data_IF_986727553299
#
_entry.id   IF_986727553299
#
_cell.length_a   1.000
_cell.length_b   1.000
_cell.length_c   1.000
_cell.angle_alpha   90.00
_cell.angle_beta   90.00
_cell.angle_gamma   90.00
#
_symmetry.space_group_name_H-M   'P 1'
#
loop_
_entity.id
_entity.type
_entity.pdbx_description
1 polymer ?
#
# COMPACT_ATOMS: atom_id res chain seq x y z
N UNK A 1 -8.91 -15.79 15.57
CA UNK A 1 -8.40 -14.64 16.12
C UNK A 1 -6.62 -14.21 15.81
N UNK A 2 -6.79 -13.10 15.02
CA UNK A 2 -4.99 -12.56 14.78
C UNK A 2 -5.08 -11.98 16.00
N UNK A 3 -3.58 -12.96 16.33
CA UNK A 3 -2.99 -12.25 17.51
C UNK A 3 -2.25 -11.40 17.87
N UNK A 4 -2.35 -10.18 18.20
CA UNK A 4 -1.39 -8.92 17.77
C UNK A 4 -0.44 -8.94 18.62
N UNK A 5 0.85 -9.61 18.56
CA UNK A 5 2.03 -9.75 19.16
C UNK A 5 2.92 -9.05 18.24
N UNK A 6 3.78 -7.91 18.89
CA UNK A 6 4.97 -8.02 18.47
C UNK A 6 6.39 -8.60 18.56
N UNK A 7 7.08 -8.19 17.42
CA UNK A 7 8.74 -9.41 17.83
C UNK A 7 9.43 -9.01 18.30
N UNK A 8 9.18 -8.19 19.04
CA UNK A 8 10.18 -7.37 19.86
C UNK A 8 10.33 -7.80 21.29
N UNK A 9 10.86 -7.58 22.43
CA UNK A 9 11.06 -7.46 23.73
C UNK A 9 10.94 -6.11 23.91
N UNK A 10 10.61 -5.86 25.32
CA UNK A 10 10.49 -4.10 26.03
C UNK A 10 11.61 -4.06 26.05
N UNK A 11 12.87 -5.16 27.11
CA UNK A 11 14.77 -4.99 26.75
C UNK A 11 14.77 -4.71 25.39
N UNK A 12 14.99 -4.79 23.85
CA UNK A 12 15.15 -4.85 23.34
C UNK A 12 15.34 -2.89 22.54
N UNK A 13 13.86 -2.85 22.55
CA UNK A 13 13.54 -1.44 22.05
C UNK A 13 13.83 -0.52 23.20
N UNK A 14 14.15 -0.74 24.62
CA UNK A 14 14.86 -0.15 25.57
C UNK A 14 15.99 0.31 25.01
N UNK A 15 17.35 -0.75 24.72
CA UNK A 15 17.95 -0.38 23.94
C UNK A 15 18.40 0.40 22.29
N UNK A 16 17.67 0.03 21.51
CA UNK A 16 17.42 0.92 20.41
C UNK A 16 16.67 2.27 20.77
N UNK A 17 15.98 2.29 21.55
CA UNK A 17 16.07 3.95 22.07
C UNK A 17 16.97 4.59 22.41
N UNK A 18 18.01 3.89 22.96
CA UNK A 18 18.97 4.75 23.44
C UNK A 18 19.88 5.35 22.31
N UNK A 19 19.80 5.03 20.99
CA UNK A 19 20.53 5.53 20.05
C UNK A 19 19.22 5.90 19.14
N UNK A 20 18.57 5.92 18.94
CA UNK A 20 17.18 6.15 18.19
C UNK A 20 15.92 6.29 19.00
N UNK A 21 15.88 7.37 19.36
CA UNK A 21 14.81 8.21 19.94
C UNK A 21 13.46 8.21 19.37
N UNK A 22 11.98 7.59 21.00
CA UNK A 22 11.24 7.69 20.23
C UNK A 22 10.24 9.13 19.61
N UNK A 23 9.43 9.01 18.50
CA UNK A 23 8.95 7.99 17.87
C UNK A 23 9.72 7.88 16.99
N UNK A 24 9.25 6.45 16.37
CA UNK A 24 10.25 5.85 15.37
C UNK A 24 9.49 4.67 14.61
N UNK A 25 9.02 4.37 13.03
CA UNK A 25 9.18 3.58 12.88
C UNK A 25 9.81 2.31 12.43
N UNK A 26 9.11 1.06 13.16
CA UNK A 26 10.27 -0.25 12.58
C UNK A 26 9.45 -1.38 12.10
N UNK A 27 10.22 -1.65 11.17
CA UNK A 27 9.87 -2.57 10.22
C UNK A 27 10.02 -4.16 10.11
N UNK A 28 9.31 -5.51 10.60
CA UNK A 28 10.18 -6.62 10.40
C UNK A 28 10.71 -7.32 9.16
N UNK A 29 11.84 -7.64 8.85
CA UNK A 29 12.20 -7.66 7.39
C UNK A 29 11.94 -9.15 7.23
N UNK A 30 12.33 -10.22 8.08
CA UNK A 30 11.92 -11.92 7.97
C UNK A 30 10.34 -11.86 7.63
N UNK A 31 9.50 -11.41 8.29
CA UNK A 31 8.02 -11.35 8.49
C UNK A 31 7.52 -10.79 6.97
N UNK A 32 8.21 -9.83 6.62
CA UNK A 32 7.86 -9.17 5.10
C UNK A 32 8.63 -10.08 4.19
N UNK A 33 9.46 -10.67 3.99
CA UNK A 33 9.88 -12.18 3.00
C UNK A 33 9.18 -12.97 3.09
N UNK A 34 9.10 -13.36 4.50
CA UNK A 34 8.00 -14.59 4.73
C UNK A 34 6.33 -14.07 4.18
N UNK A 35 5.78 -13.21 4.14
CA UNK A 35 4.77 -13.22 3.75
C UNK A 35 4.59 -13.10 2.53
N UNK A 36 5.31 -12.39 1.64
CA UNK A 36 5.28 -12.40 0.05
C UNK A 36 5.70 -13.66 -0.61
N UNK A 37 6.57 -14.36 0.20
CA UNK A 37 6.73 -15.73 -0.43
C UNK A 37 5.65 -16.57 -0.62
N UNK A 38 5.01 -16.67 0.76
CA UNK A 38 3.75 -17.02 0.83
C UNK A 38 2.49 -16.68 -0.48
N UNK A 39 2.47 -15.10 -0.98
CA UNK A 39 1.34 -14.70 -1.57
C UNK A 39 2.12 -15.17 -3.57
N UNK A 40 3.31 -15.32 -3.76
CA UNK A 40 3.62 -15.74 -4.70
C UNK A 40 3.33 -17.29 -4.87
N UNK A 41 3.71 -17.80 -3.82
CA UNK A 41 3.94 -19.35 -3.79
C UNK A 41 2.03 -19.96 -3.96
N UNK A 42 1.35 -19.14 -3.53
CA UNK A 42 -0.10 -19.99 -3.62
C UNK A 42 -0.23 -19.78 -5.24
N UNK A 43 -0.18 -18.61 -6.31
CA UNK A 43 -0.43 -18.42 -7.00
C UNK A 43 0.89 -19.21 -7.85
N UNK A 44 1.61 -20.30 -7.63
CA UNK A 44 3.34 -21.20 -8.63
C UNK A 44 1.88 -21.82 -9.78
N UNK A 45 0.73 -21.76 -10.04
CA UNK A 45 0.02 -22.31 -10.96
C UNK A 45 -0.22 -21.43 -12.43
N UNK A 46 -0.13 -20.33 -12.00
CA UNK A 46 -0.67 -19.08 -12.81
C UNK A 46 0.99 -18.97 -13.45
N UNK A 47 0.94 -18.80 -14.99
CA UNK A 47 2.01 -18.33 -15.62
C UNK A 47 3.12 -17.59 -15.44
N UNK A 48 3.91 -17.18 -14.82
CA UNK A 48 4.78 -15.92 -14.48
C UNK A 48 3.82 -14.55 -13.47
N UNK A 49 3.33 -15.53 -12.79
CA UNK A 49 2.70 -14.20 -11.75
C UNK A 49 3.34 -13.63 -11.06
N UNK A 50 2.71 -12.47 -10.95
CA UNK A 50 3.68 -11.20 -10.72
C UNK A 50 2.97 -10.46 -9.18
N UNK A 51 3.57 -9.73 -8.19
CA UNK A 51 3.28 -8.96 -7.29
C UNK A 51 3.89 -7.96 -8.03
N UNK A 52 3.75 -6.78 -8.06
CA UNK A 52 3.97 -5.16 -8.31
C UNK A 52 3.41 -4.57 -6.54
N UNK A 53 4.29 -4.23 -6.14
CA UNK A 53 4.45 -3.58 -4.48
C UNK A 53 4.33 -2.17 -4.88
N UNK A 54 3.25 -1.43 -4.46
CA UNK A 54 2.83 -0.60 -4.22
C UNK A 54 3.39 0.05 -3.45
N UNK A 55 4.65 0.88 -4.13
CA UNK A 55 5.44 2.08 -3.60
C UNK A 55 4.78 2.88 -2.54
N UNK A 56 3.96 3.50 -2.72
CA UNK A 56 3.20 4.57 -1.94
C UNK A 56 2.97 4.00 -0.93
N UNK A 57 2.78 2.62 -0.51
CA UNK A 57 2.97 2.36 1.26
C UNK A 57 4.07 2.47 1.76
N UNK A 58 5.10 1.96 1.00
CA UNK A 58 6.55 2.23 2.10
C UNK A 58 7.15 2.92 1.07
N UNK A 59 7.46 3.74 0.51
CA UNK A 59 8.68 4.64 -0.50
C UNK A 59 9.78 4.33 0.19
N UNK A 60 10.65 3.38 0.48
CA UNK A 60 11.67 2.91 1.19
C UNK A 60 12.52 2.52 0.27
N UNK A 61 13.60 3.01 0.08
CA UNK A 61 14.57 2.04 -1.52
C UNK A 61 15.34 0.81 -0.08
N UNK A 62 15.47 0.95 1.09
CA UNK A 62 15.38 -0.46 1.36
C UNK A 62 14.42 -1.54 1.29
N UNK A 63 13.06 -1.43 1.85
CA UNK A 63 12.07 -2.15 1.45
C UNK A 63 12.14 -2.66 0.09
N UNK A 64 12.07 -1.72 -0.90
CA UNK A 64 12.03 -1.96 -1.97
C UNK A 64 13.29 -3.32 -2.57
N UNK A 65 14.47 -3.18 -2.20
CA UNK A 65 15.27 -4.03 -2.49
C UNK A 65 15.19 -5.04 -1.73
N UNK A 66 14.36 -5.58 -0.75
CA UNK A 66 14.24 -6.86 -0.08
C UNK A 66 12.80 -7.28 -0.78
N UNK A 67 12.20 -6.23 -1.19
CA UNK A 67 10.99 -7.07 -2.15
C UNK A 67 11.50 -7.56 -3.61
N UNK A 68 12.62 -6.59 -4.53
CA UNK A 68 12.96 -7.36 -5.46
C UNK A 68 13.46 -7.85 -5.27
N UNK A 69 14.32 -8.84 -4.21
CA UNK A 69 15.29 -9.64 -3.99
C UNK A 69 14.27 -11.09 -3.54
N UNK A 70 12.61 -11.14 -3.62
CA UNK A 70 11.57 -11.58 -3.63
C UNK A 70 11.64 -11.80 -5.29
N UNK A 71 11.35 -11.33 -6.23
CA UNK A 71 11.18 -11.27 -7.32
C UNK A 71 9.79 -9.94 -7.39
N UNK A 72 9.49 -9.70 -6.65
CA UNK A 72 8.25 -8.52 -6.43
C UNK A 72 8.80 -7.15 -7.47
N UNK A 73 8.03 -6.91 -8.19
CA UNK A 73 8.03 -5.65 -9.12
C UNK A 73 7.68 -4.26 -8.37
N UNK A 74 7.61 -2.86 -8.80
CA UNK A 74 7.18 -2.00 -8.29
C UNK A 74 5.68 -0.98 -8.55
N UNK A 75 5.10 -1.11 -8.13
CA UNK A 75 3.44 -0.36 -8.60
C UNK A 75 4.06 1.37 -8.43
N UNK A 76 3.92 2.31 -8.90
CA UNK A 76 4.37 3.30 -9.54
C UNK A 76 3.30 4.49 -9.54
N UNK A 77 3.36 5.39 -9.16
CA UNK A 77 2.14 6.53 -9.38
C UNK A 77 2.71 8.05 -9.04
N UNK A 78 3.95 7.87 -9.28
CA UNK A 78 4.77 9.43 -9.40
C UNK A 78 5.95 9.72 -10.18
N UNK A 79 6.43 10.29 -10.68
CA UNK A 79 7.93 10.79 -10.40
C UNK A 79 9.12 10.40 -9.40
N UNK A 80 9.08 10.51 -7.56
CA UNK A 80 9.87 10.14 -7.02
C UNK A 80 10.01 8.57 -7.02
N UNK A 81 8.79 7.99 -7.09
CA UNK A 81 8.53 6.49 -6.77
C UNK A 81 9.35 5.70 -7.73
N UNK A 82 8.88 6.70 -9.50
CA UNK A 82 10.10 5.63 -10.28
C UNK A 82 11.51 6.07 -10.77
N UNK A 83 12.04 7.21 -9.50
CA UNK A 83 13.12 7.49 -9.53
C UNK A 83 14.12 6.90 -8.26
N UNK A 84 12.87 6.07 -7.92
CA UNK A 84 13.25 4.97 -6.21
C UNK A 84 13.46 3.34 -6.48
N UNK A 85 12.61 3.49 -8.38
CA UNK A 85 13.17 1.98 -9.02
C UNK A 85 14.49 2.02 -9.83
N UNK A 86 14.78 3.21 -10.17
CA UNK A 86 15.97 3.30 -10.92
C UNK A 86 17.08 3.08 -9.80
N UNK A 87 16.78 3.84 -8.53
CA UNK A 87 17.89 3.75 -7.30
C UNK A 87 18.47 2.12 -7.09
N UNK A 88 17.44 1.58 -6.83
CA UNK A 88 17.15 0.22 -6.51
C UNK A 88 17.54 -0.69 -7.57
N UNK A 89 17.41 -0.57 -8.71
CA UNK A 89 17.72 -1.07 -10.26
C UNK A 89 16.77 -1.71 -10.90
N UNK A 90 15.46 -1.39 -10.39
CA UNK A 90 14.11 -2.19 -10.88
C UNK A 90 13.70 -1.28 -12.11
N UNK A 91 13.62 -2.43 -13.05
CA UNK A 91 12.94 -1.31 -14.64
C UNK A 91 12.47 -2.13 -15.67
N UNK A 92 11.72 -2.20 -16.67
CA UNK A 92 11.05 -2.69 -17.58
C UNK A 92 10.22 -3.34 -17.03
N UNK A 93 9.46 -4.23 -17.32
CA UNK A 93 8.94 -5.43 -17.51
C UNK A 93 8.31 -5.16 -15.46
N UNK A 94 9.17 -5.04 -14.70
CA UNK A 94 8.96 -5.11 -13.23
C UNK A 94 8.42 -3.97 -12.72
N UNK A 95 8.32 -2.77 -13.39
CA UNK A 95 7.57 -1.48 -13.10
C UNK A 95 6.28 -1.33 -13.77
N UNK A 96 5.08 -1.26 -13.17
CA UNK A 96 3.77 -0.71 -13.72
C UNK A 96 3.79 0.91 -13.19
N UNK A 97 3.21 1.80 -14.37
CA UNK A 97 3.00 3.13 -13.77
C UNK A 97 1.95 3.38 -13.90
N UNK A 98 0.85 3.45 -12.79
CA UNK A 98 -0.37 3.63 -12.62
C UNK A 98 -0.44 4.91 -11.59
N UNK A 99 -0.77 6.13 -12.59
CA UNK A 99 -1.03 7.19 -12.19
C UNK A 99 -2.24 7.98 -12.31
N UNK A 100 -3.03 9.45 -11.56
CA UNK A 100 -4.18 9.84 -12.02
C UNK A 100 -3.68 11.41 -12.18
N UNK A 101 -4.41 12.23 -13.65
CA UNK A 101 -4.00 13.54 -14.01
C UNK A 101 -2.63 14.01 -14.05
N UNK A 102 -1.83 12.91 -14.91
CA UNK A 102 -0.44 12.94 -14.65
C UNK A 102 0.40 13.55 -15.72
N UNK A 103 1.22 14.02 -15.30
CA UNK A 103 2.05 15.26 -15.98
C UNK A 103 3.42 14.30 -16.43
N UNK A 104 3.58 14.95 -18.09
CA UNK A 104 4.10 14.46 -18.95
C UNK A 104 5.61 13.85 -18.83
N UNK A 105 6.13 14.68 -17.55
CA UNK A 105 7.77 14.37 -17.79
C UNK A 105 7.50 12.57 -16.46
N UNK A 106 6.15 12.87 -15.98
CA UNK A 106 6.39 10.98 -15.19
C UNK A 106 6.15 10.20 -16.25
N UNK A 107 5.33 10.46 -17.36
CA UNK A 107 5.50 9.26 -18.49
C UNK A 107 6.56 9.29 -19.03
N UNK A 108 7.22 10.38 -19.43
CA UNK A 108 8.48 10.47 -19.72
C UNK A 108 9.73 9.09 -19.23
N UNK A 109 10.04 9.42 -17.62
CA UNK A 109 10.38 8.17 -16.75
C UNK A 109 10.34 7.63 -17.02
N UNK A 110 8.75 7.32 -16.63
CA UNK A 110 8.07 5.93 -16.63
C UNK A 110 8.67 4.77 -17.92
N UNK A 111 8.63 5.74 -19.29
CA UNK A 111 9.32 5.50 -20.45
C UNK A 111 10.27 4.82 -20.61
N UNK A 112 11.44 5.56 -20.26
CA UNK A 112 13.08 6.13 -20.19
C UNK A 112 13.10 4.62 -19.18
N UNK A 113 12.49 4.12 -18.34
CA UNK A 113 12.76 2.74 -17.33
C UNK A 113 12.37 1.13 -18.37
N UNK A 114 11.06 1.71 -19.21
CA UNK A 114 10.73 0.61 -19.91
C UNK A 114 9.64 0.10 -19.17
N UNK A 115 9.01 1.36 -18.32
CA UNK A 115 7.93 0.34 -17.40
C UNK A 115 6.40 0.09 -18.14
N UNK A 116 5.98 -0.60 -17.99
CA UNK A 116 4.12 -0.49 -18.01
C UNK A 116 3.68 0.45 -17.80
N UNK A 117 3.15 1.45 -19.06
CA UNK A 117 2.18 2.41 -18.69
C UNK A 117 0.68 1.85 -18.62
N UNK A 118 0.42 2.46 -18.08
CA UNK A 118 -1.23 2.17 -17.42
C UNK A 118 -1.90 2.85 -17.29
N UNK A 119 -2.91 3.55 -18.21
CA UNK A 119 -3.45 4.57 -18.45
C UNK A 119 -4.86 4.30 -17.98
N UNK A 120 -5.24 5.31 -16.89
CA UNK A 120 -6.41 5.73 -15.98
C UNK A 120 -7.22 6.19 -17.11
N UNK A 121 -7.43 7.38 -18.33
CA UNK A 121 -8.60 8.27 -18.65
C UNK A 121 -8.31 7.86 -20.70
N UNK A 122 -9.34 7.84 -21.08
CA UNK A 122 -8.89 7.53 -23.15
C UNK A 122 -8.33 8.82 -23.40
N UNK A 123 -8.48 9.93 -22.72
CA UNK A 123 -7.66 11.24 -22.87
C UNK A 123 -6.48 11.22 -23.22
N UNK A 124 -5.72 10.40 -22.38
CA UNK A 124 -4.42 10.08 -22.39
C UNK A 124 -3.76 9.61 -23.53
N UNK A 125 -4.53 9.15 -24.34
CA UNK A 125 -4.04 8.86 -25.73
C UNK A 125 -3.27 9.22 -26.41
N UNK A 126 -4.33 10.87 -26.58
CA UNK A 126 -3.41 11.80 -27.27
C UNK A 126 -2.64 12.98 -26.84
N UNK A 127 -2.82 13.00 -25.33
CA UNK A 127 -1.73 13.43 -24.74
C UNK A 127 -0.60 12.73 -24.86
N UNK A 128 0.07 11.23 -24.63
CA UNK A 128 0.84 10.91 -24.88
C UNK A 128 1.23 10.84 -26.17
N UNK A 129 0.11 10.71 -27.35
CA UNK A 129 1.06 10.79 -28.81
C UNK A 129 1.43 12.18 -29.15
N UNK A 130 0.73 13.32 -28.75
CA UNK A 130 1.25 14.86 -28.12
C UNK A 130 2.62 14.72 -28.37
N UNK A 131 2.82 14.81 -27.17
CA UNK A 131 4.08 14.50 -26.11
C UNK A 131 5.72 13.46 -26.70
N UNK A 132 4.79 12.33 -27.07
CA UNK A 132 6.30 11.31 -27.42
C UNK A 132 5.62 10.18 -28.72
N UNK A 133 6.41 8.97 -28.59
CA UNK A 133 5.82 7.67 -29.52
C UNK A 133 5.04 7.24 -27.98
N UNK A 134 3.79 6.52 -28.61
CA UNK A 134 3.33 5.37 -27.63
C UNK A 134 3.81 4.35 -27.82
N UNK A 135 4.05 3.83 -25.81
CA UNK A 135 4.81 2.53 -26.12
C UNK A 135 4.12 1.64 -26.92
N UNK A 136 4.80 0.06 -27.40
CA UNK A 136 3.94 -0.67 -27.95
C UNK A 136 3.42 -1.88 -27.20
N UNK A 137 3.24 -1.53 -25.77
CA UNK A 137 2.42 -2.10 -24.72
C UNK A 137 2.01 -1.45 -23.87
N UNK A 138 0.68 -1.08 -23.99
CA UNK A 138 -0.07 -0.62 -22.95
C UNK A 138 -0.92 -1.31 -21.62
N UNK A 139 -1.60 -0.65 -20.62
CA UNK A 139 -2.14 -1.83 -19.73
C UNK A 139 -3.45 -0.16 -19.77
N UNK A 140 -4.75 -1.15 -19.47
CA UNK A 140 -6.02 0.01 -19.18
C UNK A 140 -6.13 0.14 -18.05
N UNK A 141 -6.85 1.14 -17.19
CA UNK A 141 -7.66 0.81 -15.52
C UNK A 141 -8.86 0.97 -15.75
N UNK A 142 -9.75 -0.42 -16.24
CA UNK A 142 -10.95 -0.55 -15.96
C UNK A 142 -11.69 -0.17 -14.80
N UNK A 143 -13.14 0.41 -15.08
CA UNK A 143 -14.21 1.33 -14.02
C UNK A 143 -14.84 0.56 -14.38
N UNK A 144 -15.52 -0.52 -13.52
CA UNK A 144 -16.78 -1.27 -13.83
C UNK A 144 -18.06 -0.35 -13.60
N UNK A 145 -18.09 1.23 -12.78
CA UNK A 145 -19.33 1.87 -12.34
C UNK A 145 -20.04 1.25 -11.74
N UNK A 146 -21.33 1.41 -11.72
CA UNK A 146 -22.13 0.75 -10.98
C UNK A 146 -22.86 -0.79 -10.72
N UNK A 147 -21.78 -1.69 -11.91
CA UNK A 147 -22.11 -2.89 -11.87
C UNK A 147 -21.30 -3.51 -10.45
N UNK A 148 -20.64 -2.61 -9.65
CA UNK A 148 -19.91 -3.02 -8.25
C UNK A 148 -20.93 -2.13 -7.30
N UNK A 149 -21.31 -2.61 -6.62
CA UNK A 149 -21.81 -1.63 -5.13
C UNK A 149 -20.53 -1.58 -3.95
N UNK A 150 -19.67 -2.48 -4.48
CA UNK A 150 -18.64 -2.27 -3.15
C UNK A 150 -17.80 -1.47 -3.22
N UNK A 151 -17.83 -0.75 -1.91
CA UNK A 151 -16.63 0.35 -1.71
C UNK A 151 -16.48 1.02 -0.62
N UNK A 152 -15.80 1.95 -0.09
CA UNK A 152 -15.34 2.67 1.04
C UNK A 152 -14.81 3.59 1.17
N UNK A 153 -14.48 4.48 2.67
CA UNK A 153 -14.29 6.08 2.24
C UNK A 153 -12.77 6.45 1.86
N UNK A 154 -12.18 5.09 1.42
CA UNK A 154 -10.90 5.57 0.61
C UNK A 154 -11.04 5.56 -0.55
N UNK A 155 -11.72 4.70 -1.34
CA UNK A 155 -11.76 4.70 -2.76
C UNK A 155 -13.42 4.86 -3.28
N UNK A 156 -13.52 5.18 -3.01
CA UNK A 156 -15.63 5.99 -2.76
C UNK A 156 -15.99 4.36 -3.16
N UNK A 157 -17.20 4.39 -3.88
CA UNK A 157 -17.78 3.27 -4.85
C UNK A 157 -17.70 3.42 -6.39
N UNK A 158 -17.69 2.32 -7.02
CA UNK A 158 -16.87 2.67 -8.39
C UNK A 158 -17.59 3.87 -9.41
N UNK A 159 -18.73 4.01 -9.44
CA UNK A 159 -19.50 4.90 -9.97
C UNK A 159 -18.73 6.41 -9.55
N UNK A 160 -18.41 5.98 -8.03
CA UNK A 160 -18.40 8.40 -7.60
C UNK A 160 -16.51 8.25 -7.46
N UNK A 161 -15.90 6.97 -7.67
CA UNK A 161 -14.83 7.07 -8.21
C UNK A 161 -13.82 7.87 -9.08
N UNK A 162 -12.69 8.45 -9.17
CA UNK A 162 -12.36 9.33 -9.84
C UNK A 162 -11.31 8.37 -11.38
N UNK A 163 -11.29 7.40 -11.18
CA UNK A 163 -11.04 6.37 -11.74
C UNK A 163 -11.26 5.58 -12.12
N UNK A 164 -9.96 5.57 -14.05
CA UNK A 164 -10.19 4.24 -14.64
C UNK A 164 -11.71 4.62 -15.87
N UNK A 165 -11.32 4.29 -16.87
CA UNK A 165 -11.82 3.70 -18.23
C UNK A 165 -13.19 2.96 -17.75
N UNK A 166 -14.17 3.85 -18.48
CA UNK A 166 -15.61 2.90 -18.61
C UNK A 166 -15.39 1.51 -19.33
N UNK A 167 -16.53 1.31 -19.31
CA UNK A 167 -16.36 -0.92 -20.49
C UNK A 167 -16.50 -0.20 -21.61
N UNK A 168 -17.13 1.13 -22.25
CA UNK A 168 -17.16 0.98 -23.42
C UNK A 168 -15.70 2.24 -24.16
N UNK A 169 -15.64 2.92 -23.13
CA UNK A 169 -13.81 3.45 -23.51
C UNK A 169 -12.78 2.52 -23.61
N UNK A 170 -12.82 1.30 -22.92
CA UNK A 170 -11.78 0.12 -23.11
C UNK A 170 -11.96 0.07 -24.24
N UNK A 171 -12.68 -0.29 -25.14
CA UNK A 171 -13.03 -0.82 -25.95
C UNK A 171 -12.94 -0.03 -27.57
N UNK A 172 -13.10 1.58 -26.67
CA UNK A 172 -12.79 2.42 -27.79
C UNK A 172 -11.41 2.51 -27.94
N UNK A 173 -10.74 2.49 -26.26
CA UNK A 173 -9.21 3.29 -25.95
C UNK A 173 -8.18 1.91 -26.88
N UNK A 174 -8.77 0.38 -26.56
CA UNK A 174 -8.15 -0.57 -27.42
C UNK A 174 -8.26 -0.44 -29.26
N UNK A 175 -9.41 0.00 -29.56
CA UNK A 175 -9.45 0.06 -31.12
C UNK A 175 -8.52 1.20 -31.76
N UNK A 176 -8.68 2.27 -30.76
CA UNK A 176 -7.31 3.62 -31.44
C UNK A 176 -6.08 2.90 -30.71
N UNK A 177 -5.54 2.60 -29.75
CA UNK A 177 -4.08 2.22 -29.83
C UNK A 177 -3.70 0.99 -30.81
N UNK A 178 -4.41 -0.06 -31.13
CA UNK A 178 -4.32 -1.34 -32.42
C UNK A 178 -3.72 -0.53 -33.42
N UNK A 179 -5.12 0.64 -33.58
CA UNK A 179 -4.09 1.40 -35.01
C UNK A 179 -3.01 2.07 -35.17
N UNK A 180 -2.80 2.70 -33.55
CA UNK A 180 -1.73 3.41 -33.25
C UNK A 180 -0.22 2.25 -33.36
N UNK A 181 -0.33 1.01 -33.41
CA UNK A 181 0.36 0.35 -33.77
C UNK A 181 0.52 -0.66 -31.84
N UNK A 182 0.12 0.15 -31.11
CA UNK A 182 0.15 -1.03 -30.32
C UNK A 182 0.02 -2.69 -30.50
N UNK A 183 1.21 -3.32 -29.91
CA UNK A 183 1.04 -4.40 -30.14
C UNK A 183 0.71 -5.69 -28.55
N UNK A 184 0.70 -5.13 -28.01
CA UNK A 184 0.61 -5.78 -26.09
C UNK A 184 -0.48 -4.98 -25.36
N UNK A 185 -1.30 -5.62 -24.75
CA UNK A 185 -2.38 -5.11 -24.01
C UNK A 185 -2.70 -5.51 -22.79
N UNK A 186 -2.50 -4.65 -21.71
CA UNK A 186 -2.88 -5.20 -20.56
C UNK A 186 -4.57 -4.81 -19.85
N UNK A 187 -4.93 -5.25 -19.17
CA UNK A 187 -6.12 -4.75 -18.37
C UNK A 187 -5.95 -5.11 -17.17
N UNK A 188 -6.01 -3.84 -15.88
CA UNK A 188 -5.99 -3.82 -14.77
C UNK A 188 -7.54 -2.80 -14.18
N UNK A 189 -7.66 -3.15 -12.87
CA UNK A 189 -8.60 -2.66 -12.25
C UNK A 189 -8.13 -2.40 -10.55
N UNK A 190 -8.47 -1.46 -9.74
CA UNK A 190 -8.89 -1.16 -8.32
C UNK A 190 -10.01 -0.50 -7.55
N UNK A 191 -10.72 -1.99 -7.55
CA UNK A 191 -12.10 -1.66 -6.94
C UNK A 191 -12.32 -1.58 -5.53
N UNK A 192 -11.24 -2.31 -4.99
CA UNK A 192 -11.61 -2.67 -3.46
C UNK A 192 -9.76 -1.97 -2.22
N UNK A 193 -10.66 -1.65 -1.65
CA UNK A 193 -9.49 -1.70 -0.54
C UNK A 193 -9.85 -2.32 0.58
N UNK A 194 -8.84 -2.69 1.26
CA UNK A 194 -8.92 -3.69 2.81
C UNK A 194 -9.91 -4.40 2.68
N UNK A 195 -9.92 -5.14 1.55
CA UNK A 195 -11.10 -6.58 1.45
C UNK A 195 -10.55 -7.49 2.34
N UNK A 196 -11.00 -8.00 3.02
CA UNK A 196 -10.97 -8.93 4.08
C UNK A 196 -11.37 -10.35 3.80
N UNK A 197 -12.37 -10.41 2.62
CA UNK A 197 -13.27 -11.46 2.57
C UNK A 197 -13.01 -11.83 0.60
N UNK A 198 -12.34 -13.69 0.33
CA UNK A 198 -11.30 -13.66 -0.35
C UNK A 198 -12.50 -13.97 -1.49
N UNK A 199 -13.50 -13.94 -1.41
CA UNK A 199 -14.55 -13.95 -2.86
C UNK A 199 -14.81 -12.67 -3.07
N UNK A 200 -14.38 -11.27 -2.62
CA UNK A 200 -14.85 -9.98 -3.28
C UNK A 200 -13.91 -10.02 -4.16
N UNK A 201 -12.68 -10.45 -3.74
CA UNK A 201 -11.44 -10.67 -4.82
C UNK A 201 -11.55 -11.47 -5.74
N UNK A 202 -12.28 -12.91 -6.15
CA UNK A 202 -12.18 -13.61 -6.75
C UNK A 202 -13.54 -12.89 -7.73
N UNK A 203 -14.33 -12.52 -7.31
CA UNK A 203 -15.79 -12.27 -8.06
C UNK A 203 -14.90 -10.54 -9.21
N UNK A 204 -13.60 -10.20 -8.57
CA UNK A 204 -13.07 -8.85 -9.48
C UNK A 204 -12.40 -9.67 -10.18
N UNK A 205 -11.99 -11.21 -9.61
CA UNK A 205 -10.72 -11.78 -11.21
C UNK A 205 -11.56 -11.80 -11.77
N UNK A 206 -13.14 -12.86 -12.01
CA UNK A 206 -14.18 -13.38 -12.96
C UNK A 206 -14.56 -12.26 -13.72
N UNK A 207 -14.75 -11.00 -13.42
CA UNK A 207 -15.34 -9.63 -13.86
C UNK A 207 -14.21 -9.44 -15.09
N UNK A 208 -13.09 -9.32 -14.44
CA UNK A 208 -11.44 -9.02 -15.64
C UNK A 208 -11.48 -10.47 -16.61
N UNK A 209 -11.68 -11.35 -16.66
CA UNK A 209 -11.78 -12.91 -17.23
C UNK A 209 -12.87 -12.35 -18.48
N UNK A 210 -14.20 -12.34 -17.52
CA UNK A 210 -15.06 -12.10 -18.75
C UNK A 210 -14.61 -10.51 -19.71
N UNK A 211 -14.11 -9.58 -19.71
CA UNK A 211 -14.00 -8.43 -19.99
C UNK A 211 -12.63 -8.67 -21.32
N UNK A 212 -11.72 -9.60 -20.46
CA UNK A 212 -10.59 -10.11 -21.29
C UNK A 212 -11.43 -11.16 -22.84
N UNK A 213 -12.02 -11.93 -22.41
CA UNK A 213 -13.09 -12.75 -23.17
C UNK A 213 -13.65 -12.00 -24.40
N UNK A 214 -14.15 -11.05 -23.97
CA UNK A 214 -15.21 -10.07 -24.58
C UNK A 214 -14.47 -8.80 -25.71
N UNK A 215 -13.47 -8.75 -25.06
CA UNK A 215 -11.76 -7.88 -25.41
C UNK A 215 -11.02 -8.80 -27.24
N UNK A 216 -11.54 -10.29 -26.87
CA UNK A 216 -10.92 -10.94 -27.73
C UNK A 216 -11.95 -11.16 -28.51
N UNK A 217 -13.38 -11.44 -28.81
CA UNK A 217 -14.43 -11.71 -29.30
C UNK A 217 -14.58 -10.33 -30.48
N UNK A 218 -14.84 -9.57 -29.47
CA UNK A 218 -15.06 -7.97 -30.34
C UNK A 218 -14.16 -7.07 -31.31
N UNK A 219 -12.65 -7.29 -30.80
CA UNK A 219 -11.73 -7.30 -30.96
C UNK A 219 -10.52 -7.38 -31.56
N UNK A 220 -11.02 -9.15 -31.74
CA UNK A 220 -9.79 -9.85 -31.95
C UNK A 220 -8.29 -9.72 -31.07
N UNK A 221 -8.05 -8.96 -29.99
CA UNK A 221 -7.16 -8.76 -29.15
C UNK A 221 -6.76 -9.67 -28.08
N UNK A 222 -5.80 -9.98 -27.96
CA UNK A 222 -5.72 -10.73 -26.74
C UNK A 222 -4.71 -9.88 -25.92
N UNK A 223 -4.82 -10.51 -24.97
CA UNK A 223 -4.56 -9.75 -23.52
C UNK A 223 -3.32 -10.43 -23.01
N UNK A 224 -1.99 -9.68 -23.04
CA UNK A 224 -0.72 -10.24 -22.36
C UNK A 224 -0.69 -10.59 -21.11
N UNK A 225 -1.52 -9.71 -20.45
CA UNK A 225 -1.96 -9.70 -18.98
C UNK A 225 -2.95 -9.20 -17.97
N UNK A 226 -3.22 -9.45 -17.07
CA UNK A 226 -4.57 -8.90 -16.19
C UNK A 226 -3.71 -8.51 -14.70
N UNK A 227 -3.91 -7.19 -14.74
CA UNK A 227 -3.18 -6.88 -13.32
C UNK A 227 -4.53 -6.83 -11.80
N UNK A 228 -5.09 -6.89 -10.84
CA UNK A 228 -6.08 -7.34 -10.72
C UNK A 228 -6.16 -6.08 -9.36
N UNK A 229 -4.94 -5.66 -9.34
CA UNK A 229 -4.67 -4.35 -8.73
C UNK A 229 -4.44 -4.48 -7.06
N UNK A 230 -4.10 -3.61 -6.42
CA UNK A 230 -4.30 -4.34 -5.10
C UNK A 230 -5.51 -4.45 -4.31
N UNK A 231 -5.72 -3.80 -2.85
CA UNK A 231 -6.63 -4.54 -2.35
C UNK A 231 -6.67 -5.32 -1.28
N UNK A 232 -5.87 -6.42 -1.48
CA UNK A 232 -5.67 -7.30 -0.29
C UNK A 232 -5.67 -7.21 1.29
N UNK A 233 -6.81 -6.95 2.10
CA UNK A 233 -6.38 -6.29 3.60
C UNK A 233 -5.83 -6.75 4.29
N UNK A 234 -6.28 -5.87 5.16
CA UNK A 234 -5.09 -6.11 6.60
C UNK A 234 -6.07 -6.50 7.35
N UNK A 235 -6.26 -7.27 8.32
CA UNK A 235 -7.27 -7.73 10.01
C UNK A 235 -6.30 -6.51 10.94
N UNK A 236 -6.58 -5.13 10.96
CA UNK A 236 -6.33 -4.26 12.04
C UNK A 236 -6.84 -4.85 13.27
N UNK A 237 -8.03 -5.31 13.82
CA UNK A 237 -8.78 -5.74 14.92
C UNK A 237 -8.13 -7.39 15.23
N UNK A 238 -8.47 -7.36 16.70
CA UNK A 238 -7.85 -8.96 16.91
C UNK A 238 -9.20 -10.01 16.22
N UNK A 239 -10.05 -9.57 16.44
CA UNK A 239 -11.46 -10.63 15.60
C UNK A 239 -11.26 -10.99 14.44
N UNK A 240 -10.46 -10.18 13.13
CA UNK A 240 -10.78 -10.04 12.09
C UNK A 240 -9.78 -11.24 11.67
N UNK A 241 -9.36 -11.54 10.43
CA UNK A 241 -8.73 -12.82 9.96
C UNK A 241 -7.86 -12.33 8.77
N UNK A 242 -6.80 -12.65 8.32
CA UNK A 242 -6.05 -12.47 7.03
C UNK A 242 -6.92 -13.17 6.25
N UNK A 243 -6.86 -12.75 5.12
CA UNK A 243 -7.26 -13.15 3.91
C UNK A 243 -5.97 -14.41 3.27
N UNK A 244 -6.78 -15.53 3.44
CA UNK A 244 -6.32 -16.81 3.04
C UNK A 244 -5.45 -17.17 1.57
N UNK A 245 -4.23 -16.69 1.15
CA UNK A 245 -3.59 -16.43 -0.10
C UNK A 245 -4.15 -17.93 -0.84
N UNK A 246 -4.38 -19.39 -0.09
CA UNK A 246 -4.06 -20.27 -0.61
C UNK A 246 -6.01 -20.56 -0.94
N UNK A 247 -6.81 -19.99 -0.79
CA UNK A 247 -8.24 -20.49 -0.49
C UNK A 247 -8.35 -18.97 -1.82
N UNK A 248 -7.89 -17.91 -1.99
CA UNK A 248 -7.85 -16.29 -2.83
C UNK A 248 -7.31 -17.16 -3.98
N UNK A 249 -6.34 -17.99 -4.30
CA UNK A 249 -5.81 -18.36 -5.40
C UNK A 249 -6.22 -19.50 -6.15
N UNK A 250 -7.02 -20.76 -4.72
CA UNK A 250 -7.72 -21.54 -5.60
C UNK A 250 -9.09 -21.45 -6.26
N UNK A 251 -9.78 -19.94 -5.66
CA UNK A 251 -10.73 -19.62 -5.97
C UNK A 251 -10.56 -18.52 -7.23
N UNK A 252 -9.46 -18.22 -7.61
CA UNK A 252 -9.21 -17.24 -8.79
C UNK A 252 -9.51 -18.32 -9.94
N UNK A 253 -8.00 -19.47 -9.80
CA UNK A 253 -8.06 -20.45 -10.69
C UNK A 253 -8.63 -20.74 -10.98
N UNK A 254 -10.10 -21.71 -10.17
CA UNK A 254 -11.52 -22.00 -10.94
C UNK A 254 -12.06 -21.05 -11.94
N UNK A 255 -12.07 -20.13 -11.57
CA UNK A 255 -12.25 -18.72 -12.30
C UNK A 255 -11.87 -18.76 -13.77
N UNK A 256 -10.55 -18.51 -13.88
CA UNK A 256 -9.28 -18.84 -14.82
C UNK A 256 -9.67 -20.19 -15.84
N UNK A 257 -9.95 -21.21 -14.91
CA UNK A 257 -9.83 -22.41 -15.44
C UNK A 257 -11.67 -22.65 -16.15
N UNK A 258 -12.59 -21.89 -15.47
CA UNK A 258 -13.90 -21.80 -15.94
C UNK A 258 -14.17 -20.86 -17.62
N UNK A 259 -13.15 -20.29 -17.65
CA UNK A 259 -13.84 -18.62 -18.56
C UNK A 259 -12.73 -18.82 -19.44
N UNK A 260 -11.25 -18.60 -18.68
CA UNK A 260 -10.41 -18.51 -19.87
C UNK A 260 -9.72 -19.13 -20.60
N UNK A 261 -9.40 -20.50 -19.96
CA UNK A 261 -8.79 -21.54 -20.92
C UNK A 261 -10.04 -22.08 -22.04
N UNK A 262 -11.59 -22.32 -21.81
CA UNK A 262 -12.27 -22.40 -22.78
C UNK A 262 -11.81 -21.52 -23.81
N UNK A 263 -11.25 -20.14 -23.87
CA UNK A 263 -12.01 -19.15 -24.82
C UNK A 263 -10.32 -18.99 -25.33
N UNK A 264 -9.45 -20.10 -25.30
CA UNK A 264 -7.96 -19.80 -25.53
C UNK A 264 -7.65 -18.61 -25.70
N UNK A 265 -7.70 -18.23 -23.64
CA UNK A 265 -6.61 -17.36 -22.98
C UNK A 265 -5.85 -17.68 -21.75
N UNK A 266 -5.31 -19.08 -22.17
CA UNK A 266 -4.82 -19.98 -21.16
C UNK A 266 -2.88 -19.52 -20.61
N UNK A 267 -2.66 -18.46 -21.91
CA UNK A 267 -1.19 -18.15 -21.95
C UNK A 267 -1.17 -16.69 -21.29
N UNK A 268 -1.99 -16.42 -20.30
CA UNK A 268 -2.05 -14.66 -20.05
C UNK A 268 -1.31 -15.08 -18.73
N UNK A 269 -0.15 -13.40 -18.05
CA UNK A 269 0.16 -13.52 -17.56
C UNK A 269 -0.87 -12.97 -15.98
N UNK A 270 -1.16 -13.40 -14.65
CA UNK A 270 -1.97 -13.04 -13.71
C UNK A 270 -0.99 -11.75 -12.26
N UNK A 271 -1.35 -10.73 -12.22
CA UNK A 271 -1.03 -10.02 -11.25
C UNK A 271 -1.59 -9.14 -10.49
N UNK A 272 -1.20 -8.61 -9.14
CA UNK A 272 -1.45 -8.01 -7.88
C UNK A 272 -0.58 -6.43 -8.10
N UNK A 273 -1.31 -5.22 -7.52
CA UNK A 273 -0.42 -4.51 -6.45
C UNK A 273 -0.69 -4.55 -5.61
N UNK A 274 -0.12 -5.20 -4.82
CA UNK A 274 -0.53 -5.12 -2.98
C UNK A 274 0.23 -4.34 -2.48
N UNK A 275 0.14 -3.24 -1.29
CA UNK A 275 1.34 -2.53 -1.02
C UNK A 275 0.52 -2.85 0.98
N UNK A 276 -0.53 -2.66 1.23
CA UNK A 276 -0.75 -2.96 2.36
C UNK A 276 -0.92 -4.47 3.13
N UNK A 277 -1.66 -5.01 2.23
CA UNK A 277 -1.18 -6.44 2.79
C UNK A 277 0.32 -7.30 2.91
N UNK A 278 1.37 -6.28 2.01
CA UNK A 278 2.94 -7.02 2.25
C UNK A 278 3.43 -5.86 3.38
N UNK A 279 3.27 -4.78 3.47
CA UNK A 279 4.46 -4.13 4.91
C UNK A 279 3.27 -4.09 6.07
N UNK A 280 2.15 -3.59 5.56
CA UNK A 280 1.11 -3.49 6.69
C UNK A 280 1.57 -4.30 8.00
N UNK A 281 1.04 -5.07 7.94
CA UNK A 281 0.98 -6.14 9.20
C UNK A 281 2.75 -6.30 10.22
N UNK A 282 3.80 -5.64 9.03
CA UNK A 282 4.77 -5.86 9.86
C UNK A 282 5.53 -4.60 10.05
N UNK A 283 4.96 -3.68 9.81
CA UNK A 283 4.99 -2.48 10.90
C UNK A 283 4.88 -2.01 11.96
N UNK A 284 5.91 -1.15 12.87
CA UNK A 284 5.12 -0.90 14.03
C UNK A 284 5.54 0.62 14.42
N UNK A 285 4.70 1.43 15.04
CA UNK A 285 5.24 2.88 15.60
C UNK A 285 5.18 2.75 16.79
N UNK A 286 6.29 2.77 17.28
CA UNK A 286 6.97 3.03 18.92
C UNK A 286 7.31 4.10 18.97
N UNK A 287 6.23 4.42 20.51
CA UNK A 287 6.13 5.59 21.35
C UNK A 287 6.11 6.24 22.68
N UNK A 288 6.38 6.91 23.43
CA UNK A 288 6.74 7.17 24.68
C UNK A 288 5.48 7.70 25.18
N UNK A 289 4.69 6.67 26.33
CA UNK A 289 3.53 8.08 27.11
C UNK A 289 4.72 9.22 27.57
N UNK A 290 4.33 10.33 27.74
CA UNK A 290 5.00 11.32 28.19
C UNK A 290 4.60 12.60 29.08
N UNK A 291 2.70 12.04 29.10
CA UNK A 291 1.67 12.83 29.96
C UNK A 291 0.42 12.54 30.24
N UNK A 292 0.01 12.37 31.71
CA UNK A 292 -1.28 12.14 31.82
C UNK A 292 -2.16 13.65 32.00
N UNK A 293 -3.08 12.92 31.65
CA UNK A 293 -4.11 14.54 31.39
C UNK A 293 -5.48 14.03 32.31
N UNK A 294 -6.32 14.14 33.47
CA UNK A 294 -7.26 13.63 34.13
C UNK A 294 -8.34 14.83 33.87
N UNK A 295 -9.14 14.77 33.12
CA UNK A 295 -10.15 16.22 33.09
C UNK A 295 -11.75 14.99 33.02
N UNK A 296 -12.52 15.78 31.67
CA UNK A 296 -13.65 14.92 31.82
C UNK A 296 -13.35 13.36 31.06
N UNK A 297 -11.99 12.85 30.71
CA UNK A 297 -11.40 11.70 30.19
C UNK A 297 -10.42 11.57 30.47
N UNK A 298 -9.89 10.32 30.89
CA UNK A 298 -8.13 9.73 30.73
C UNK A 298 -7.31 9.91 29.41
N UNK A 299 -6.52 10.90 29.63
CA UNK A 299 -5.72 10.89 28.10
C UNK A 299 -4.55 9.92 28.49
N UNK A 300 -3.65 9.86 27.59
CA UNK A 300 -2.41 9.53 27.55
C UNK A 300 -1.75 9.92 25.94
N UNK A 301 -0.84 11.35 26.91
CA UNK A 301 -0.12 12.12 25.34
C UNK A 301 1.10 11.26 25.36
N UNK A 302 1.40 10.78 23.96
CA UNK A 302 2.63 10.84 23.45
C UNK A 302 3.45 11.66 22.93
N UNK A 303 5.12 11.39 22.75
CA UNK A 303 5.73 11.80 21.99
C UNK A 303 5.32 11.82 20.28
N UNK A 304 4.68 10.75 19.75
CA UNK A 304 3.98 10.63 18.87
C UNK A 304 2.80 11.85 18.02
N UNK A 305 2.81 11.45 17.12
CA UNK A 305 1.53 12.80 16.84
C UNK A 305 0.75 11.98 15.23
N UNK A 306 -0.50 12.53 14.95
CA UNK A 306 -0.81 12.13 13.66
C UNK A 306 0.04 12.40 12.83
N UNK A 307 1.08 13.15 12.79
CA UNK A 307 2.34 13.85 11.79
C UNK A 307 3.14 12.45 11.47
N UNK A 308 2.94 11.58 12.61
CA UNK A 308 4.08 10.01 12.61
C UNK A 308 2.37 9.01 11.89
N UNK A 309 1.13 8.95 12.06
CA UNK A 309 0.35 7.83 11.87
C UNK A 309 -1.03 8.74 11.40
N UNK A 310 -1.54 9.22 10.53
CA UNK A 310 -2.37 10.16 10.09
C UNK A 310 -3.88 9.80 10.05
N UNK A 311 -3.99 7.89 9.74
CA UNK A 311 -5.07 7.29 9.57
C UNK A 311 -5.90 7.18 10.46
N UNK A 312 -5.69 6.59 12.23
CA UNK A 312 -6.54 7.07 12.94
C UNK A 312 -7.37 8.62 13.01
N UNK A 313 -6.72 9.44 12.72
CA UNK A 313 -7.53 10.72 13.07
C UNK A 313 -8.07 11.40 11.54
N UNK A 314 -7.97 10.74 10.82
CA UNK A 314 -8.38 10.83 8.76
C UNK A 314 -9.21 10.39 8.75
N UNK A 315 -9.32 8.79 9.01
CA UNK A 315 -10.15 8.17 8.77
C UNK A 315 -10.93 6.98 10.03
N UNK A 316 -10.73 7.58 11.08
CA UNK A 316 -11.05 6.63 12.06
C UNK A 316 -10.74 5.27 12.49
N UNK A 317 -9.60 5.06 11.68
CA UNK A 317 -8.88 3.95 11.24
C UNK A 317 -8.50 3.18 12.52
N UNK A 318 -8.72 1.78 12.98
CA UNK A 318 -8.50 0.90 14.11
C UNK A 318 -6.88 1.11 14.00
N UNK A 319 -5.99 0.87 14.97
CA UNK A 319 -5.16 -0.06 14.95
C UNK A 319 -4.74 -0.09 16.63
N UNK A 320 -4.39 -1.86 16.98
CA UNK A 320 -4.32 -2.05 17.85
C UNK A 320 -3.05 -1.60 18.57
N UNK A 321 -3.12 -1.12 20.38
CA UNK A 321 -1.96 -0.58 20.85
C UNK A 321 -1.53 -1.78 21.99
N UNK A 322 -0.23 -2.11 22.09
CA UNK A 322 0.47 -2.77 22.87
C UNK A 322 1.10 -1.79 24.06
N UNK A 323 0.84 -2.18 25.43
CA UNK A 323 1.86 -1.22 26.52
C UNK A 323 2.86 -2.07 26.51
N UNK A 324 3.78 -1.75 26.12
CA UNK A 324 5.17 -3.28 26.31
C UNK A 324 5.48 -3.28 27.29
N UNK A 325 5.55 -4.53 27.79
CA UNK A 325 5.77 -5.19 29.24
C UNK A 325 5.05 -5.27 30.18
N UNK A 326 4.03 -5.08 29.49
CA UNK A 326 2.35 -5.35 30.42
C UNK A 326 0.96 -6.01 29.70
N UNK A 327 1.60 -7.04 28.62
CA UNK A 327 0.96 -7.45 27.72
C UNK A 327 0.06 -8.56 28.26
N UNK A 328 0.28 -8.98 29.59
CA UNK A 328 -0.31 -10.23 30.30
C UNK A 328 -0.94 -9.14 31.53
N UNK A 329 -1.00 -7.91 31.79
CA UNK A 329 -1.52 -6.74 32.55
C UNK A 329 -3.17 -6.88 32.62
N UNK A 330 -3.57 -6.75 33.72
CA UNK A 330 -5.68 -6.02 33.22
C UNK A 330 -5.75 -5.04 32.29
N UNK A 331 -6.50 -5.16 31.69
CA UNK A 331 -6.75 -4.00 30.59
C UNK A 331 -8.05 -3.12 31.12
N UNK A 332 -7.80 -2.83 32.34
CA UNK A 332 -9.00 -2.46 33.32
C UNK A 332 -9.30 -0.63 33.59
N UNK A 333 -8.01 -0.30 32.63
CA UNK A 333 -8.37 1.38 32.64
C UNK A 333 -8.94 1.76 31.06
N UNK A 334 -9.47 2.79 30.80
CA UNK A 334 -9.85 3.18 29.58
C UNK A 334 -9.38 4.67 29.23
N UNK A 335 -8.85 4.87 28.02
CA UNK A 335 -7.97 5.86 27.47
C UNK A 335 -7.83 6.56 26.25
N UNK A 336 -7.87 7.41 26.31
CA UNK A 336 -7.53 8.43 24.91
C UNK A 336 -6.35 8.62 24.60
N UNK A 337 -5.95 7.79 23.65
CA UNK A 337 -4.44 7.76 23.83
C UNK A 337 -4.24 8.91 22.51
N UNK A 338 -3.54 9.88 22.78
CA UNK A 338 -3.42 11.31 21.69
C UNK A 338 -2.17 12.00 21.00
N UNK A 339 -1.70 12.95 20.02
CA UNK A 339 -0.57 12.99 19.83
C UNK A 339 -0.75 14.50 20.46
N UNK A 340 -0.15 15.54 20.11
CA UNK A 340 0.20 16.81 20.64
C UNK A 340 0.47 18.07 19.27
N UNK A 341 -1.01 17.52 18.15
CA UNK A 341 -1.25 18.17 17.14
C UNK A 341 -2.71 19.31 18.17
N UNK A 342 -2.63 20.25 17.28
CA UNK A 342 -4.04 21.49 17.32
C UNK A 342 -4.81 20.50 17.16
N UNK A 343 -5.14 19.73 16.66
CA UNK A 343 -6.41 19.13 16.06
C UNK A 343 -7.02 17.84 17.11
N UNK A 344 -8.22 17.94 17.87
CA UNK A 344 -8.83 16.64 18.37
C UNK A 344 -9.06 15.74 18.08
N UNK A 345 -8.81 15.33 16.83
CA UNK A 345 -8.71 14.31 15.82
C UNK A 345 -7.14 13.16 16.19
N UNK A 346 -6.48 14.32 16.48
CA UNK A 346 -5.09 13.63 16.86
C UNK A 346 -4.92 12.56 18.16
N UNK A 347 -5.84 11.76 18.18
CA UNK A 347 -5.95 10.65 18.83
C UNK A 347 -5.42 8.84 17.72
N UNK A 348 -4.63 8.13 18.78
CA UNK A 348 -4.55 7.19 18.43
C UNK A 348 -5.45 6.24 18.62
N UNK A 349 -6.00 6.38 19.84
CA UNK A 349 -7.33 5.62 20.37
C UNK A 349 -8.46 6.16 21.17
N UNK A 350 -9.65 6.18 21.75
CA UNK A 350 -10.87 6.73 21.52
C UNK A 350 -11.40 5.67 22.69
N UNK A 351 -11.74 5.73 23.86
CA UNK A 351 -12.45 4.55 24.78
C UNK A 351 -11.63 3.81 24.55
N UNK A 352 -10.04 3.65 24.89
CA UNK A 352 -9.30 2.34 24.55
C UNK A 352 -9.02 1.59 25.89
N UNK A 353 -10.02 0.53 26.40
CA UNK A 353 -8.90 -0.63 27.48
C UNK A 353 -7.58 -1.11 27.60
N UNK A 354 -7.04 -0.44 28.11
CA UNK A 354 -5.68 -0.87 28.21
C UNK A 354 -5.24 -1.27 29.98
N UNK A 355 -3.95 -1.98 29.91
CA UNK A 355 -3.53 -1.83 31.46
C UNK A 355 -3.56 -0.09 31.54
N UNK A 356 -2.70 -0.06 33.04
CA UNK A 356 -2.48 0.79 33.65
C UNK A 356 -1.12 1.61 33.20
N UNK A 357 -1.09 2.56 32.22
CA UNK A 357 0.29 3.32 31.52
C UNK A 357 0.43 4.52 32.38
N UNK A 358 2.16 4.83 32.62
CA UNK A 358 2.66 5.65 33.13
C UNK A 358 3.79 6.15 32.23
N UNK A 359 3.92 7.47 32.63
CA UNK A 359 4.81 8.02 32.07
C UNK A 359 5.96 7.42 31.75
N UNK A 360 6.72 7.56 31.16
CA UNK A 360 8.07 6.54 31.01
C UNK A 360 7.70 5.06 30.01
N UNK A 361 6.35 5.00 30.11
CA UNK A 361 6.33 3.68 29.09
C UNK A 361 6.05 3.76 27.56
N UNK A 362 6.63 2.51 27.19
CA UNK A 362 6.50 2.49 25.54
C UNK A 362 5.52 1.72 25.33
N UNK A 363 4.63 2.74 24.14
CA UNK A 363 3.79 1.96 23.43
C UNK A 363 3.89 1.93 22.04
N UNK A 364 3.28 0.53 21.84
CA UNK A 364 2.96 0.18 20.20
C UNK A 364 2.18 -0.05 19.46
N UNK A 365 2.34 0.98 18.46
CA UNK A 365 0.87 1.25 17.74
C UNK A 365 1.17 0.23 16.58
N UNK A 366 0.65 -0.45 16.08
CA UNK A 366 0.41 -2.08 15.30
C UNK A 366 0.29 -1.75 14.10
N UNK A 367 0.23 -2.20 13.03
CA UNK A 367 -0.18 -2.42 11.56
C UNK A 367 -0.21 -1.20 10.97
N UNK A 368 1.35 -0.46 11.55
CA UNK A 368 1.67 1.22 10.71
C UNK A 368 2.86 0.82 9.64
N UNK A 369 3.17 -0.47 9.24
CA UNK A 369 4.14 -0.86 7.77
C UNK A 369 3.95 -0.19 6.29
N UNK A 370 2.25 -0.42 6.41
CA UNK A 370 1.48 0.57 5.13
C UNK A 370 0.98 1.50 5.53
N UNK A 371 1.51 2.77 4.50
CA UNK A 371 0.42 4.06 4.79
C UNK A 371 0.80 4.87 6.36
N UNK A 372 1.78 4.57 6.56
CA UNK A 372 2.45 4.99 7.99
C UNK A 372 3.04 6.11 8.05
N UNK A 373 4.13 5.94 7.71
CA UNK A 373 5.34 6.68 7.87
C UNK A 373 5.03 7.63 6.94
N UNK A 374 4.83 6.74 5.20
CA UNK A 374 4.50 7.44 3.56
C UNK A 374 3.45 8.27 3.77
N UNK A 375 2.33 8.55 4.66
CA UNK A 375 1.49 9.22 4.69
C UNK A 375 1.78 11.05 5.94
N UNK A 376 3.19 10.77 6.21
CA UNK A 376 3.31 11.85 7.16
C UNK A 376 3.21 12.92 6.45
N UNK A 377 3.21 14.43 8.08
CA UNK A 377 3.19 15.46 7.36
C UNK A 377 3.72 16.48 8.81
N UNK A 378 3.60 17.97 8.30
CA UNK A 378 4.52 18.64 9.16
C UNK A 378 3.82 19.64 9.58
N UNK A 379 2.48 19.14 10.01
CA UNK A 379 1.36 20.56 10.78
C UNK A 379 2.47 20.53 11.80
N UNK A 380 1.63 21.75 12.48
CA UNK A 380 2.53 22.20 14.06
C UNK A 380 4.02 22.15 13.81
N UNK A 381 4.46 22.13 12.86
CA UNK A 381 6.14 22.34 12.78
C UNK A 381 6.60 20.74 13.48
N UNK A 382 5.47 19.84 12.96
CA UNK A 382 6.24 18.66 13.71
C UNK A 382 7.03 17.90 13.12
N UNK A 383 7.98 17.27 13.46
CA UNK A 383 9.04 16.61 12.41
C UNK A 383 8.80 15.11 12.19
N UNK A 384 9.00 14.49 11.29
CA UNK A 384 8.62 13.05 11.10
C UNK A 384 9.83 12.32 11.34
N UNK A 385 9.32 11.13 11.66
CA UNK A 385 10.21 10.00 12.37
C UNK A 385 11.14 9.14 11.77
N UNK A 386 12.27 8.31 12.21
CA UNK A 386 12.79 7.68 12.22
C UNK A 386 11.85 6.31 11.18
N UNK A 387 12.86 5.79 10.27
CA UNK A 387 12.18 4.35 10.12
C UNK A 387 13.28 3.31 10.12
N UNK A 388 13.15 2.38 10.95
CA UNK A 388 14.15 1.20 11.68
C UNK A 388 13.95 -0.03 10.39
N UNK A 389 14.89 -1.01 10.08
CA UNK A 389 14.17 -2.22 9.97
C UNK A 389 15.37 -3.14 10.79
N UNK A 390 14.23 -4.09 11.20
CA UNK A 390 14.60 -5.04 12.21
C UNK A 390 14.82 -6.36 11.32
N UNK A 391 16.46 -6.98 11.49
CA UNK A 391 16.37 -7.96 10.43
C UNK A 391 16.26 -9.02 11.69
N UNK A 392 17.11 -10.60 11.16
CA UNK A 392 16.13 -11.85 11.36
C UNK A 392 17.08 -12.19 12.91
N UNK A 393 18.26 -11.63 12.98
CA UNK A 393 19.19 -11.65 14.68
C UNK A 393 18.88 -10.31 15.39
N UNK A 394 17.43 -9.51 15.12
CA UNK A 394 17.15 -8.78 15.78
C UNK A 394 18.01 -7.22 16.16
N UNK A 395 19.13 -7.41 14.91
CA UNK A 395 19.82 -6.78 14.69
C UNK A 395 18.95 -5.29 14.08
N UNK A 396 19.51 -4.07 14.29
CA UNK A 396 18.30 -2.64 13.95
C UNK A 396 19.10 -2.32 12.74
N UNK A 397 18.80 -1.81 11.49
CA UNK A 397 19.98 -0.65 10.08
C UNK A 397 18.54 0.41 10.15
N UNK A 398 19.39 1.77 10.57
CA UNK A 398 18.35 2.85 10.40
C UNK A 398 18.36 3.22 8.46
N UNK A 399 16.77 3.12 8.18
CA UNK A 399 16.25 2.76 6.81
C UNK A 399 16.18 4.43 6.24
N UNK A 400 16.23 5.10 7.05
CA UNK A 400 15.53 6.56 7.12
C UNK A 400 15.83 7.63 8.70
N UNK A 401 16.56 8.56 9.05
CA UNK A 401 17.03 9.04 9.85
C UNK A 401 15.41 9.90 10.38
N UNK A 402 15.47 10.11 11.37
CA UNK A 402 14.18 11.48 11.81
C UNK A 402 14.39 12.68 11.47
N UNK A 403 13.48 13.60 10.55
CA UNK A 403 13.77 15.04 10.26
C UNK A 403 14.30 15.85 11.33
N UNK A 404 15.03 16.91 11.06
CA UNK A 404 15.57 18.33 11.77
C UNK A 404 14.98 19.16 10.89
N UNK A 405 14.96 20.84 12.37
CA UNK A 405 14.39 21.18 12.18
C UNK A 405 15.39 22.18 10.50
N UNK A 406 16.32 21.65 10.59
CA UNK A 406 16.77 22.36 9.08
C UNK A 406 16.32 21.86 7.98
N UNK A 407 15.45 20.30 8.04
CA UNK A 407 15.48 19.90 6.46
C UNK A 407 13.54 20.35 6.55
N UNK A 408 13.12 20.69 7.94
CA UNK A 408 12.04 21.18 7.51
C UNK A 408 12.06 22.54 7.33
N UNK A 409 13.13 23.84 7.21
CA UNK A 409 13.37 24.84 7.15
C UNK A 409 14.30 24.65 5.34
N UNK A 410 14.13 23.93 5.10
CA UNK A 410 15.21 24.03 3.46
C UNK A 410 14.79 24.83 2.78
N UNK A 411 13.66 24.66 2.71
CA UNK A 411 12.80 25.67 1.66
C UNK A 411 12.35 27.02 1.79
N UNK A 412 12.52 27.52 2.88
CA UNK A 412 12.22 28.53 3.13
C UNK A 412 13.17 29.74 3.07
N UNK A 413 12.69 30.64 2.67
CA UNK A 413 13.82 32.28 2.49
C UNK A 413 14.12 32.88 3.36
N UNK A 414 15.25 33.10 4.12
CA UNK A 414 15.10 34.38 5.18
C UNK A 414 16.28 35.31 4.67
N UNK A 415 16.47 35.19 3.69
CA UNK A 415 17.68 36.44 2.85
C UNK A 415 17.08 37.88 3.01
N UNK A 416 15.74 38.01 3.63
CA UNK A 416 15.25 39.63 3.47
C UNK A 416 14.77 39.77 5.28
N UNK A 417 15.37 38.82 6.28
CA UNK A 417 14.82 38.88 7.57
C UNK A 417 16.21 39.20 8.15
#
# INVERSE_FOLDING_TARGET
MNEKKVPFTEGEIREIIKTYPTPFHIYDEEAIRTNVRKLIKAFDWAKDFKEYFAVKATPNPYIMKILKAEGVGADCSSLPELLLCEKVGISGDDIIFSSNDTPYQEFAKAMELGAIINIDDITMIDFLEANGPIPDRICMRYNPGPLLKDGNDIIGTPEESKYGLTRDQIFEAMAILKQKGVKRFGLHTMVVSNELNANGLINTAKMMFELAVEVKERLGIYIDFIDFGGGIGLPYRPEESFVDYDVLSAGIKDQFEKIMVPNGLDDIRLSFECGRAITGPYGYLVTTAIHHKDIWKHYIGTDASMANLMRPGMYGAYHHLTVLGKEEAPADHVYDVTGSLCENCDKFAVDRSLPEIKDGDILVIHDTGAHGHSMGFNYNGKLRSAELLMHKDHSVTQIRRAETVDDLFATLDFSDL
#
